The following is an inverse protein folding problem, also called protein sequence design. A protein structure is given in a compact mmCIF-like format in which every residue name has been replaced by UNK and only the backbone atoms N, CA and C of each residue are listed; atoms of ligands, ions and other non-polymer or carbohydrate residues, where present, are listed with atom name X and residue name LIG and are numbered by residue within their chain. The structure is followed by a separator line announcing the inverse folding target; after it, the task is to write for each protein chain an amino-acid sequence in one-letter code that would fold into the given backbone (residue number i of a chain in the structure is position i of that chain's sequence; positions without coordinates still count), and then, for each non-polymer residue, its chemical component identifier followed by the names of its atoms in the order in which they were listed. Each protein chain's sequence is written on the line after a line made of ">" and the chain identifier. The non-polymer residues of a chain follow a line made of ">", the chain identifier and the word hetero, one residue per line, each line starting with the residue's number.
data_IF_107957990847
#
_entry.id   IF_107957990847
#
_cell.length_a   1.000
_cell.length_b   1.000
_cell.length_c   1.000
_cell.angle_alpha   90.00
_cell.angle_beta   90.00
_cell.angle_gamma   90.00
#
_symmetry.space_group_name_H-M   'P 1'
#
loop_
_entity.id
_entity.type
_entity.pdbx_description
1 polymer ?
#
# COMPACT_ATOMS: atom_id res chain seq x y z
N UNK A 1 28.26 -32.92 18.43
CA UNK A 1 28.51 -32.06 16.68
C UNK A 1 27.57 -32.53 16.19
N UNK A 2 26.42 -31.98 16.40
CA UNK A 2 25.17 -31.76 15.21
C UNK A 2 24.55 -30.84 14.92
N UNK A 3 24.72 -29.97 13.45
CA UNK A 3 24.35 -28.59 13.98
C UNK A 3 22.90 -28.85 13.04
N UNK A 4 21.79 -28.20 14.10
CA UNK A 4 20.81 -28.18 13.84
C UNK A 4 20.53 -26.83 12.60
N UNK A 5 20.33 -26.96 11.41
CA UNK A 5 20.18 -25.61 10.52
C UNK A 5 18.86 -25.61 10.38
N UNK A 6 18.35 -25.22 11.43
CA UNK A 6 16.76 -24.38 11.39
C UNK A 6 16.57 -23.33 9.98
N UNK A 7 15.99 -23.84 8.96
CA UNK A 7 16.23 -22.90 7.87
C UNK A 7 15.47 -22.06 8.08
N UNK A 8 15.55 -21.13 7.85
CA UNK A 8 14.29 -19.73 8.03
C UNK A 8 13.29 -20.31 7.06
N UNK A 9 12.06 -20.48 7.70
CA UNK A 9 10.83 -20.11 6.32
C UNK A 9 11.08 -19.00 6.08
N UNK A 10 11.08 -18.61 4.95
CA UNK A 10 10.93 -17.39 4.56
C UNK A 10 9.47 -17.07 4.77
N UNK A 11 9.13 -16.00 5.43
CA UNK A 11 7.94 -15.41 5.97
C UNK A 11 7.29 -15.07 4.80
N UNK A 12 6.39 -15.69 4.29
CA UNK A 12 5.44 -15.18 2.54
C UNK A 12 4.96 -13.78 3.33
N UNK A 13 5.57 -12.50 2.90
CA UNK A 13 4.95 -11.39 3.23
C UNK A 13 3.21 -11.37 3.27
N UNK A 14 2.71 -10.20 3.69
CA UNK A 14 1.25 -10.41 3.06
C UNK A 14 0.97 -9.00 3.16
N UNK A 15 0.61 -8.59 1.91
CA UNK A 15 -0.13 -7.50 1.47
C UNK A 15 -1.64 -7.11 2.21
N UNK A 16 -1.99 -6.06 2.77
CA UNK A 16 -3.40 -5.43 3.57
C UNK A 16 -3.57 -4.37 2.26
N UNK A 17 -4.41 -4.33 1.97
CA UNK A 17 -4.88 -2.92 0.15
C UNK A 17 -6.40 -2.52 1.24
N UNK A 18 -6.20 -1.30 1.69
CA UNK A 18 -6.97 -0.49 2.59
C UNK A 18 -7.28 0.49 2.12
N UNK A 19 -8.37 1.42 1.82
CA UNK A 19 -9.39 2.28 1.49
C UNK A 19 -9.58 2.57 3.21
N UNK A 20 -9.22 4.53 3.25
CA UNK A 20 -9.50 5.39 4.51
C UNK A 20 -11.12 5.99 4.16
N UNK A 21 -11.91 5.98 2.90
CA UNK A 21 -12.83 6.53 3.08
C UNK A 21 -13.97 5.77 3.62
N UNK A 22 -15.12 6.62 4.17
CA UNK A 22 -15.65 6.25 5.24
C UNK A 22 -15.09 5.85 7.00
N UNK A 23 -13.56 5.64 6.76
CA UNK A 23 -13.33 5.92 8.56
C UNK A 23 -12.66 6.71 8.52
N UNK A 24 -12.46 7.05 10.22
CA UNK A 24 -11.91 7.56 11.09
C UNK A 24 -10.38 7.32 11.14
N UNK A 25 -9.27 8.49 11.53
CA UNK A 25 -7.70 7.34 11.79
C UNK A 25 -7.86 6.59 12.80
N UNK A 26 -8.96 6.36 13.91
CA UNK A 26 -8.86 5.70 14.61
C UNK A 26 -9.36 3.92 14.32
N UNK A 27 -10.28 4.07 13.38
CA UNK A 27 -10.89 3.02 12.54
C UNK A 27 -9.61 2.48 11.86
N UNK A 28 -8.88 3.44 10.98
CA UNK A 28 -8.16 3.17 10.50
C UNK A 28 -6.91 2.10 11.47
N UNK A 29 -6.68 3.02 12.14
CA UNK A 29 -5.52 2.34 13.28
C UNK A 29 -5.59 0.90 13.86
N UNK A 30 -6.82 0.85 14.24
CA UNK A 30 -7.56 -0.56 14.44
C UNK A 30 -7.23 -1.15 14.04
N UNK A 31 -7.82 -1.26 12.01
CA UNK A 31 -7.61 -2.17 11.16
C UNK A 31 -6.61 -2.48 11.41
N UNK A 32 -5.15 -1.89 11.01
CA UNK A 32 -4.27 -2.30 10.57
C UNK A 32 -3.10 -2.93 12.01
N UNK A 33 -3.81 -2.12 13.09
CA UNK A 33 -3.17 -3.28 14.45
C UNK A 33 -3.96 -4.94 14.16
N UNK A 34 -4.92 -5.26 13.93
CA UNK A 34 -5.96 -6.29 13.65
C UNK A 34 -5.08 -7.18 12.45
N UNK A 35 -4.63 -6.48 11.56
CA UNK A 35 -3.81 -7.01 10.43
C UNK A 35 -2.62 -7.47 10.90
N UNK A 36 -2.19 -6.94 12.13
CA UNK A 36 -0.76 -7.08 12.34
C UNK A 36 0.45 -6.17 11.45
N UNK A 37 -0.18 -5.49 10.96
CA UNK A 37 0.56 -4.47 9.85
C UNK A 37 1.88 -3.66 10.32
N UNK A 38 3.07 -4.00 9.93
CA UNK A 38 4.22 -3.40 10.39
C UNK A 38 4.31 -1.71 9.79
N UNK A 39 4.26 -1.88 8.55
CA UNK A 39 4.41 -0.98 7.79
C UNK A 39 3.44 -0.38 6.47
N UNK A 40 2.79 0.89 6.73
CA UNK A 40 1.91 1.44 5.77
C UNK A 40 2.73 2.44 5.08
N UNK A 41 2.39 2.13 3.39
CA UNK A 41 3.00 2.40 2.45
C UNK A 41 2.03 3.34 2.25
N UNK A 42 1.86 4.58 2.18
CA UNK A 42 0.78 5.79 1.37
C UNK A 42 1.10 5.93 -0.14
N UNK A 43 0.25 5.25 -1.14
CA UNK A 43 0.69 5.69 -2.12
C UNK A 43 -0.43 6.67 -3.16
N UNK A 44 -0.73 7.57 -2.38
CA UNK A 44 -1.42 8.90 -2.53
C UNK A 44 -0.51 9.78 -3.25
N UNK A 45 -1.32 10.27 -4.72
CA UNK A 45 0.28 11.35 -5.32
C UNK A 45 0.82 12.43 -4.30
N UNK A 46 -0.66 12.67 -3.68
CA UNK A 46 -0.65 14.05 -2.53
C UNK A 46 -1.42 13.53 -1.31
N UNK A 47 -0.74 13.30 -0.19
CA UNK A 47 -1.43 12.55 0.90
C UNK A 47 -1.92 13.43 1.96
N UNK A 48 -2.72 14.83 1.34
CA UNK A 48 -3.40 15.47 1.59
C UNK A 48 -4.97 14.46 2.15
N UNK A 49 -5.36 14.96 3.08
CA UNK A 49 -7.25 14.61 3.85
C UNK A 49 -7.37 15.68 3.84
N UNK A 50 -9.02 16.05 4.01
CA UNK A 50 -9.64 16.64 4.50
C UNK A 50 -10.58 16.29 6.15
N UNK A 51 -10.67 14.31 6.19
CA UNK A 51 -10.43 13.79 7.19
C UNK A 51 -9.71 14.45 8.06
N UNK A 52 -10.21 14.35 9.51
CA UNK A 52 -8.77 14.88 11.04
C UNK A 52 -8.07 13.80 10.89
N UNK A 53 -6.51 13.68 11.48
CA UNK A 53 -5.56 12.93 11.50
C UNK A 53 -5.24 12.03 10.26
N UNK A 54 -5.76 12.35 9.11
CA UNK A 54 -5.20 11.44 8.13
C UNK A 54 -4.85 11.67 6.77
N UNK A 55 -4.22 13.34 6.91
CA UNK A 55 -2.95 14.05 6.43
C UNK A 55 -1.51 13.33 7.09
N UNK A 56 -0.58 13.28 5.60
CA UNK A 56 0.74 12.65 5.87
C UNK A 56 1.28 12.60 7.66
N UNK A 57 1.47 13.98 7.81
CA UNK A 57 2.13 14.43 9.12
C UNK A 57 1.50 13.71 10.38
N UNK A 58 0.07 14.15 10.94
CA UNK A 58 -1.03 13.21 11.56
C UNK A 58 -1.22 11.92 11.81
N UNK A 59 -1.25 11.03 10.62
CA UNK A 59 -1.41 9.83 10.28
C UNK A 59 0.22 9.12 10.34
N UNK A 60 1.26 9.97 10.48
CA UNK A 60 2.79 9.09 10.91
C UNK A 60 2.49 8.96 12.13
N UNK A 61 2.34 10.31 12.85
CA UNK A 61 2.27 10.44 14.19
C UNK A 61 1.86 9.62 15.00
N UNK A 62 0.24 9.37 14.25
CA UNK A 62 -0.51 8.39 15.21
C UNK A 62 -0.41 6.60 15.04
N UNK A 63 0.54 6.80 13.59
CA UNK A 63 1.10 5.17 13.68
C UNK A 63 2.07 4.91 14.15
N UNK A 64 3.28 5.75 14.68
CA UNK A 64 4.41 5.95 15.31
C UNK A 64 3.75 5.47 17.07
N UNK A 65 3.01 6.20 17.42
CA UNK A 65 2.46 5.89 18.80
C UNK A 65 2.18 4.16 18.92
N UNK A 66 1.56 3.71 17.71
CA UNK A 66 1.60 2.24 18.41
C UNK A 66 2.52 1.43 17.21
N UNK A 67 3.78 1.90 17.40
CA UNK A 67 5.04 1.32 16.59
C UNK A 67 4.91 0.99 14.63
N UNK A 68 3.95 1.37 14.26
CA UNK A 68 3.62 1.39 12.59
C UNK A 68 4.67 2.14 11.99
N UNK A 69 5.30 1.78 11.08
CA UNK A 69 6.32 2.28 10.24
C UNK A 69 5.55 3.34 9.09
N UNK A 70 5.54 4.48 8.64
CA UNK A 70 5.14 5.27 7.35
C UNK A 70 5.76 5.39 6.61
N UNK A 71 5.58 4.73 5.08
CA UNK A 71 6.67 5.17 4.07
C UNK A 71 5.38 5.81 3.12
N UNK A 72 6.25 6.53 2.58
CA UNK A 72 4.40 7.96 1.24
C UNK A 72 5.75 7.42 -0.38
N UNK A 73 5.32 6.50 -1.04
CA UNK A 73 5.51 6.22 -2.37
C UNK A 73 4.72 6.79 -3.42
N UNK A 74 4.87 8.27 -3.59
CA UNK A 74 4.56 9.51 -4.27
C UNK A 74 4.36 8.91 -5.88
N UNK A 75 5.35 8.28 -6.44
CA UNK A 75 5.51 7.75 -8.04
C UNK A 75 4.78 6.16 -8.00
N UNK A 76 3.58 5.94 -6.92
CA UNK A 76 2.94 4.88 -6.80
C UNK A 76 1.24 5.63 -6.83
N UNK A 77 1.31 7.05 -7.39
CA UNK A 77 -0.14 7.63 -7.28
C UNK A 77 -0.38 7.51 -8.29
N UNK A 78 -1.68 7.59 -8.70
CA UNK A 78 -2.36 8.36 -9.98
C UNK A 78 -2.42 9.68 -10.20
N UNK A 79 -1.76 10.04 -11.69
CA UNK A 79 -2.02 11.35 -11.81
C UNK A 79 -3.45 12.15 -11.58
N UNK A 80 -3.38 13.77 -11.12
CA UNK A 80 -4.75 13.64 -11.06
C UNK A 80 -5.92 14.07 -11.37
N UNK A 81 -5.38 14.53 -13.05
CA UNK A 81 -5.80 14.64 -14.67
C UNK A 81 -6.62 12.97 -14.73
N UNK A 82 -5.70 11.77 -14.10
CA UNK A 82 -6.04 10.76 -14.57
C UNK A 82 -7.37 9.88 -13.36
N UNK A 83 -7.57 10.47 -12.77
CA UNK A 83 -8.54 9.78 -11.62
C UNK A 83 -9.99 10.00 -12.12
N UNK A 84 -10.56 10.71 -12.80
CA UNK A 84 -11.61 10.95 -12.95
C UNK A 84 -12.09 9.27 -13.49
N UNK A 85 -11.63 9.63 -14.93
CA UNK A 85 -11.54 8.80 -16.15
C UNK A 85 -11.22 7.16 -15.59
N UNK A 86 -10.06 7.21 -14.48
CA UNK A 86 -9.74 6.06 -13.90
C UNK A 86 -10.58 5.27 -12.61
N UNK A 87 -12.09 6.28 -12.24
CA UNK A 87 -12.43 5.73 -11.31
C UNK A 87 -14.14 5.54 -12.12
N UNK A 88 -14.17 5.78 -13.46
CA UNK A 88 -15.27 5.87 -14.21
C UNK A 88 -14.89 4.77 -14.80
N UNK A 89 -13.41 3.92 -14.87
CA UNK A 89 -13.71 2.74 -15.22
C UNK A 89 -12.80 2.91 -16.76
N UNK A 90 -12.81 3.74 -17.43
CA UNK A 90 -11.95 3.84 -18.35
C UNK A 90 -10.77 3.28 -19.13
N UNK A 91 -10.86 2.17 -19.89
CA UNK A 91 -9.71 1.59 -20.29
C UNK A 91 -8.34 2.43 -20.41
N UNK A 92 -8.41 3.38 -21.21
CA UNK A 92 -7.29 4.20 -21.63
C UNK A 92 -6.24 5.38 -20.32
N UNK A 93 -7.75 5.29 -19.59
CA UNK A 93 -6.96 5.62 -17.91
C UNK A 93 -6.23 4.47 -17.46
N UNK A 94 -6.90 3.52 -17.53
CA UNK A 94 -5.87 2.25 -16.61
C UNK A 94 -4.81 1.93 -17.55
N UNK A 95 -4.63 1.86 -18.52
CA UNK A 95 -3.19 2.14 -19.46
C UNK A 95 -2.66 2.88 -19.51
N UNK A 96 -2.91 4.19 -19.30
CA UNK A 96 -1.89 5.38 -18.82
C UNK A 96 -1.69 5.28 -16.95
N UNK A 97 -2.27 4.92 -16.57
CA UNK A 97 -1.54 4.46 -14.73
C UNK A 97 -0.31 3.53 -15.06
N UNK A 98 -0.80 2.28 -15.94
CA UNK A 98 0.49 1.37 -16.28
C UNK A 98 1.44 1.66 -16.36
N UNK A 99 1.42 2.59 -17.70
CA UNK A 99 2.81 3.45 -17.85
C UNK A 99 3.29 4.31 -17.11
N UNK A 100 2.65 4.86 -15.73
CA UNK A 100 2.93 5.68 -14.60
C UNK A 100 3.77 4.47 -14.36
N UNK A 101 3.08 3.42 -13.69
CA UNK A 101 4.17 2.30 -12.70
C UNK A 101 5.48 1.46 -14.03
N UNK A 102 5.53 2.25 -15.34
CA UNK A 102 6.48 1.31 -15.41
C UNK A 102 7.89 2.97 -15.69
N UNK A 103 7.45 3.88 -14.79
CA UNK A 103 8.50 4.76 -14.68
C UNK A 103 9.71 4.01 -14.17
N UNK A 104 10.80 4.90 -13.99
CA UNK A 104 12.01 4.03 -13.20
C UNK A 104 11.95 4.32 -11.26
N UNK A 105 11.34 5.48 -11.01
CA UNK A 105 11.04 6.01 -9.78
C UNK A 105 9.57 4.74 -8.98
N UNK A 106 8.79 4.53 -9.62
CA UNK A 106 7.15 3.48 -9.84
C UNK A 106 8.42 2.18 -9.23
N UNK A 107 9.47 1.92 -10.62
CA UNK A 107 9.98 0.68 -10.27
C UNK A 107 10.78 0.39 -8.67
N UNK A 108 11.59 1.32 -8.58
CA UNK A 108 12.52 1.56 -7.27
C UNK A 108 11.12 1.93 -6.15
N UNK A 109 10.27 2.20 -5.95
CA UNK A 109 9.14 2.22 -5.07
C UNK A 109 8.69 1.03 -4.81
N UNK A 110 8.12 0.06 -6.20
CA UNK A 110 7.77 -1.30 -6.18
C UNK A 110 9.00 -2.20 -5.23
N UNK A 111 10.55 -2.20 -5.79
CA UNK A 111 11.52 -2.97 -5.71
C UNK A 111 11.30 -2.56 -3.65
N UNK A 112 11.50 -1.43 -3.25
CA UNK A 112 11.56 -1.22 -2.07
C UNK A 112 10.02 -1.73 -1.16
N UNK A 113 8.90 -1.72 -1.75
CA UNK A 113 8.04 -2.54 -1.02
C UNK A 113 8.03 -3.70 -0.93
N UNK A 114 8.89 -4.91 -1.90
CA UNK A 114 9.11 -5.78 -1.93
C UNK A 114 10.08 -6.04 -0.72
N UNK A 115 11.07 -5.65 -0.63
CA UNK A 115 11.70 -5.20 0.95
C UNK A 115 11.36 -5.30 2.13
N UNK A 116 10.11 -4.62 2.10
CA UNK A 116 9.21 -4.46 3.22
C UNK A 116 8.66 -5.30 3.23
N UNK A 117 8.43 -6.12 2.82
CA UNK A 117 7.62 -7.58 2.78
C UNK A 117 8.16 -8.39 3.13
N UNK A 118 9.46 -8.47 3.20
CA UNK A 118 10.50 -9.22 4.11
C UNK A 118 10.47 -9.00 5.39
N UNK A 119 10.13 -7.88 5.68
CA UNK A 119 10.07 -7.63 6.71
C UNK A 119 8.42 -8.03 7.88
N UNK A 120 7.81 -8.72 6.81
CA UNK A 120 6.23 -8.96 7.65
C UNK A 120 4.90 -8.46 6.64
N UNK A 121 4.18 -7.77 7.55
CA UNK A 121 2.53 -7.56 6.82
C UNK A 121 2.92 -5.90 6.29
N UNK A 122 2.80 -5.40 5.13
CA UNK A 122 2.70 -4.29 5.03
C UNK A 122 1.31 -3.97 4.56
N UNK A 123 0.96 -2.37 4.74
CA UNK A 123 -0.49 -2.26 4.26
C UNK A 123 0.15 -1.00 3.19
N UNK A 124 -1.07 -1.41 2.18
CA UNK A 124 -0.76 -0.68 0.75
C UNK A 124 -2.36 0.67 1.14
N UNK A 125 -1.84 1.89 1.13
CA UNK A 125 -3.15 2.91 1.64
C UNK A 125 -3.83 3.87 0.45
N UNK A 126 -5.30 3.42 0.40
CA UNK A 126 -5.65 5.18 -0.82
C UNK A 126 -6.86 5.55 -0.39
N UNK A 127 -7.39 6.84 -0.89
CA UNK A 127 -8.31 7.32 -0.08
C UNK A 127 -9.59 6.31 -0.29
N UNK A 128 -10.30 6.07 -1.86
CA UNK A 128 -11.30 5.23 -2.14
C UNK A 128 -11.37 3.61 -1.04
N UNK A 129 -12.49 3.41 -0.68
CA UNK A 129 -13.18 2.33 0.31
C UNK A 129 -13.23 1.17 -0.44
N UNK A 130 -13.64 0.70 -2.03
CA UNK A 130 -13.21 0.19 -3.16
C UNK A 130 -12.19 0.24 -3.87
N UNK A 131 -11.52 -1.30 -3.78
CA UNK A 131 -10.13 -1.35 -4.46
C UNK A 131 -10.14 -1.42 -5.96
N UNK A 132 -11.79 -2.15 -6.73
CA UNK A 132 -11.67 -2.06 -7.76
C UNK A 132 -11.82 -0.90 -8.28
N UNK A 133 -12.11 0.67 -7.73
CA UNK A 133 -12.01 1.58 -8.62
C UNK A 133 -11.07 2.42 -8.24
N UNK A 134 -9.89 2.10 -7.45
CA UNK A 134 -9.24 2.96 -6.68
C UNK A 134 -7.52 2.11 -8.03
N UNK A 135 -6.35 2.73 -7.92
CA UNK A 135 -5.23 2.67 -8.66
C UNK A 135 -4.47 1.98 -7.66
N UNK A 136 -4.55 1.57 -6.45
CA UNK A 136 -4.08 0.62 -5.80
C UNK A 136 -4.08 -1.11 -6.15
N UNK A 137 -5.15 -1.23 -6.42
CA UNK A 137 -5.49 -3.15 -6.86
C UNK A 137 -4.37 -3.00 -8.37
N UNK A 138 -3.82 -2.24 -9.01
CA UNK A 138 -2.70 -2.11 -9.91
C UNK A 138 -1.80 -2.46 -9.59
N UNK A 139 -1.32 -1.92 -8.30
CA UNK A 139 -0.64 -1.76 -7.73
C UNK A 139 0.27 -2.79 -7.19
N UNK A 140 -0.94 -3.57 -6.11
CA UNK A 140 -1.07 -5.01 -5.31
C UNK A 140 -0.52 -5.84 -6.33
N UNK A 141 -1.79 -5.90 -7.61
CA UNK A 141 -1.24 -6.61 -8.97
C UNK A 141 0.26 -6.77 -9.34
N UNK A 142 0.74 -5.65 -10.07
CA UNK A 142 2.34 -5.50 -9.80
C UNK A 142 2.95 -6.22 -8.88
N UNK A 143 2.91 -5.67 -7.68
CA UNK A 143 3.54 -6.39 -6.59
C UNK A 143 3.01 -7.88 -6.44
N UNK A 144 2.26 -8.19 -6.28
CA UNK A 144 2.18 -9.73 -6.83
C UNK A 144 2.72 -10.79 -7.52
N UNK A 145 2.80 -10.01 -8.93
CA UNK A 145 4.03 -10.46 -9.68
C UNK A 145 4.94 -10.56 -9.50
N UNK A 146 6.03 -9.67 -8.64
CA UNK A 146 6.97 -9.83 -7.91
C UNK A 146 7.74 -10.55 -7.06
N UNK A 147 5.89 -11.18 -6.37
CA UNK A 147 5.84 -11.60 -5.21
C UNK A 147 4.90 -12.72 -5.10
N UNK A 148 4.89 -13.32 -6.12
CA UNK A 148 3.70 -14.54 -6.03
C UNK A 148 3.28 -15.48 -4.64
N UNK A 149 4.43 -15.88 -4.30
CA UNK A 149 4.05 -16.06 -2.91
C UNK A 149 3.81 -15.15 -1.71
N UNK A 150 3.67 -14.35 -1.79
CA UNK A 150 2.85 -13.31 -1.19
C UNK A 150 1.56 -13.28 -0.94
N UNK A 151 0.92 -13.11 0.52
CA UNK A 151 -0.57 -13.37 0.37
C UNK A 151 -1.02 -11.78 0.73
N UNK A 152 -2.34 -12.01 0.10
CA UNK A 152 -3.37 -10.28 0.03
C UNK A 152 -4.33 -10.61 0.46
N UNK A 153 -4.70 -9.29 1.21
CA UNK A 153 -5.85 -8.94 1.94
C UNK A 153 -6.61 -7.71 1.48
N UNK A 154 -7.50 -8.05 1.06
CA UNK A 154 -8.52 -6.32 0.96
C UNK A 154 -9.73 -5.80 2.60
N UNK A 155 -9.16 -4.90 3.02
CA UNK A 155 -9.82 -4.68 3.93
C UNK A 155 -10.63 -2.63 3.65
#
# INVERSE_FOLDING_TARGET
>A
MSNTTTGRVATTGTVVSIGYEGKTVGDLVAQLLEQDVRVLVDVRLTPLSRKPGLSKTKLSEALAVVGIGYVHHRALGNPKDNRAAFRAGEPESRARYRDVLDSAAATDALAHMCELLDGGVVAILCFEHDHAECHRDIVVRRLMRARPDAAVVHV
#
